data_IF_038137273945
#
_entry.id   IF_038137273945
#
_cell.length_a   1.000
_cell.length_b   1.000
_cell.length_c   1.000
_cell.angle_alpha   90.00
_cell.angle_beta   90.00
_cell.angle_gamma   90.00
#
_symmetry.space_group_name_H-M   'P 1'
#
loop_
_entity.id
_entity.type
_entity.pdbx_description
1 polymer ?
#
# COMPACT_ATOMS: atom_id res chain seq x y z
N UNK A 1 31.58 16.07 10.87
CA UNK A 1 30.31 15.21 10.42
C UNK A 1 29.67 15.73 9.73
N UNK A 2 29.31 14.79 8.50
CA UNK A 2 28.33 15.25 7.31
C UNK A 2 26.76 15.53 8.29
N UNK A 3 26.26 16.40 7.78
CA UNK A 3 24.77 16.95 8.34
C UNK A 3 23.72 15.03 7.33
N UNK A 4 23.36 15.04 8.35
CA UNK A 4 21.88 13.99 7.84
C UNK A 4 21.46 14.49 6.78
N UNK A 5 21.07 13.36 5.76
CA UNK A 5 20.52 13.59 4.34
C UNK A 5 19.38 13.82 4.60
N UNK A 6 18.46 13.43 5.09
CA UNK A 6 17.02 13.87 6.19
C UNK A 6 16.63 15.04 6.90
N UNK A 7 17.71 15.29 7.07
CA UNK A 7 17.56 16.59 7.90
C UNK A 7 16.53 17.86 7.77
N UNK A 8 16.63 18.04 6.63
CA UNK A 8 14.99 18.70 5.40
C UNK A 8 13.91 18.06 4.65
N UNK A 9 13.78 16.57 5.19
CA UNK A 9 13.02 15.90 4.65
C UNK A 9 11.73 16.40 4.47
N UNK A 10 10.70 16.90 5.57
CA UNK A 10 9.62 17.72 5.17
C UNK A 10 9.72 18.67 4.19
N UNK A 11 10.13 20.01 4.13
CA UNK A 11 10.64 20.51 3.40
C UNK A 11 10.47 20.53 1.47
N UNK A 12 11.40 18.99 1.73
CA UNK A 12 11.62 18.72 0.24
C UNK A 12 10.75 17.75 -0.32
N UNK A 13 10.06 16.76 0.30
CA UNK A 13 9.35 15.88 -0.38
C UNK A 13 7.90 17.38 0.01
N UNK A 14 7.38 18.20 0.49
CA UNK A 14 6.66 19.11 0.58
C UNK A 14 6.46 19.55 -1.46
N UNK A 15 7.68 20.31 -1.40
CA UNK A 15 7.91 20.66 -2.72
C UNK A 15 8.29 19.74 -3.89
N UNK A 16 8.85 18.68 -3.60
CA UNK A 16 8.47 17.58 -4.46
C UNK A 16 6.97 17.59 -5.41
N UNK A 17 5.93 16.89 -3.84
CA UNK A 17 4.61 16.53 -3.97
C UNK A 17 4.37 17.74 -5.04
N UNK A 18 4.27 19.06 -4.59
CA UNK A 18 3.79 20.45 -5.26
C UNK A 18 4.45 20.08 -6.92
N UNK A 19 5.52 19.72 -7.20
CA UNK A 19 6.35 20.08 -8.23
C UNK A 19 5.33 18.71 -9.32
N UNK A 20 4.89 18.05 -8.82
CA UNK A 20 4.35 17.03 -9.52
C UNK A 20 2.87 17.15 -9.62
N UNK A 21 2.47 18.38 -9.24
CA UNK A 21 0.83 18.89 -9.40
C UNK A 21 0.78 19.57 -10.82
N UNK A 22 -0.51 19.09 -11.09
CA UNK A 22 -1.01 19.38 -12.23
C UNK A 22 -1.33 20.81 -12.45
N UNK A 23 -1.17 21.91 -13.26
CA UNK A 23 -1.17 23.23 -13.26
C UNK A 23 -2.76 23.89 -13.18
N UNK A 24 -3.65 23.08 -13.95
CA UNK A 24 -5.14 23.18 -13.97
C UNK A 24 -5.91 22.40 -13.11
N UNK A 25 -5.25 21.54 -12.36
CA UNK A 25 -6.14 20.25 -11.54
C UNK A 25 -5.14 20.55 -10.38
N UNK A 26 -5.31 21.21 -8.91
CA UNK A 26 -4.57 21.13 -8.02
C UNK A 26 -4.77 20.02 -7.00
N UNK A 27 -5.56 18.96 -7.61
CA UNK A 27 -5.88 17.29 -6.99
C UNK A 27 -5.20 16.67 -8.09
N UNK A 28 -5.09 16.85 -8.97
CA UNK A 28 -4.38 15.72 -9.93
C UNK A 28 -2.69 15.66 -9.72
N UNK A 29 -1.87 14.91 -10.01
CA UNK A 29 -0.51 14.55 -9.87
C UNK A 29 -0.02 13.60 -10.48
N UNK A 30 1.13 13.90 -11.44
CA UNK A 30 1.49 13.03 -12.17
C UNK A 30 2.42 11.88 -11.18
N UNK A 31 2.38 10.50 -11.84
CA UNK A 31 4.26 9.66 -11.07
C UNK A 31 5.14 10.19 -10.90
N UNK A 32 5.44 11.11 -12.15
CA UNK A 32 6.80 11.18 -11.55
C UNK A 32 7.02 12.66 -12.55
N UNK A 33 8.27 13.62 -12.47
CA UNK A 33 8.50 15.14 -12.95
C UNK A 33 9.03 14.40 -14.29
N UNK A 34 9.67 13.72 -14.86
CA UNK A 34 9.41 12.91 -15.93
C UNK A 34 9.72 11.97 -16.56
N UNK A 35 9.10 11.40 -17.93
CA UNK A 35 8.98 10.47 -18.49
C UNK A 35 7.56 9.95 -18.34
N UNK A 36 6.74 10.48 -17.59
CA UNK A 36 5.04 10.31 -17.54
C UNK A 36 4.45 9.87 -18.95
N UNK A 37 4.41 8.26 -19.31
CA UNK A 37 3.65 8.05 -20.55
C UNK A 37 1.96 8.90 -20.49
N UNK A 38 1.14 8.73 -21.78
CA UNK A 38 -0.39 8.49 -21.37
C UNK A 38 -0.98 8.31 -20.59
N UNK A 39 -0.79 6.56 -20.10
CA UNK A 39 -1.80 6.42 -18.94
C UNK A 39 -1.04 7.24 -17.26
N UNK A 40 -0.12 7.57 -17.28
CA UNK A 40 0.69 8.11 -16.08
C UNK A 40 0.36 9.70 -16.31
N UNK A 41 0.01 10.38 -16.84
CA UNK A 41 -1.05 11.48 -17.27
C UNK A 41 -2.60 11.62 -17.09
N UNK A 42 -3.19 10.33 -17.27
CA UNK A 42 -4.81 10.06 -17.09
C UNK A 42 -5.17 9.76 -16.20
N UNK A 43 -4.65 8.68 -15.63
CA UNK A 43 -4.48 8.16 -13.57
C UNK A 43 -4.58 9.33 -12.85
N UNK A 44 -5.33 9.62 -11.78
CA UNK A 44 -5.47 10.31 -11.05
C UNK A 44 -5.82 10.30 -9.46
N UNK A 45 -6.88 8.74 -9.27
CA UNK A 45 -7.22 8.96 -7.79
C UNK A 45 -6.33 8.07 -6.89
N UNK A 46 -5.51 6.95 -7.72
CA UNK A 46 -4.17 6.90 -6.80
C UNK A 46 -3.06 7.63 -6.52
N UNK A 47 -2.52 8.08 -7.30
CA UNK A 47 -1.70 9.30 -6.81
C UNK A 47 -2.19 10.24 -6.04
N UNK A 48 -3.40 11.04 -5.90
CA UNK A 48 -4.57 11.71 -5.05
C UNK A 48 -4.38 11.44 -3.52
N UNK A 49 -4.37 9.73 -3.87
CA UNK A 49 -4.51 9.02 -2.39
C UNK A 49 -2.83 9.45 -1.69
N UNK A 50 -2.20 9.11 -2.47
CA UNK A 50 -0.25 9.23 -1.94
C UNK A 50 0.17 10.56 -1.61
N UNK A 51 -0.69 11.47 -2.06
CA UNK A 51 -0.12 12.72 -2.27
C UNK A 51 -1.22 12.76 -0.28
N UNK A 52 -2.36 12.71 -0.43
CA UNK A 52 -2.88 12.64 1.02
C UNK A 52 -2.25 12.31 1.84
N UNK A 53 -1.76 10.77 1.58
CA UNK A 53 -0.88 9.96 3.00
C UNK A 53 0.23 11.04 3.06
N UNK A 54 0.65 11.02 2.08
CA UNK A 54 2.31 11.75 2.68
C UNK A 54 1.89 13.22 3.01
N UNK A 55 1.26 14.11 2.75
CA UNK A 55 0.89 15.30 3.40
C UNK A 55 0.43 15.18 5.10
N UNK A 56 -0.56 13.85 5.28
CA UNK A 56 -0.63 13.21 6.47
C UNK A 56 0.64 12.92 7.58
N UNK A 57 1.49 12.25 6.55
CA UNK A 57 2.57 11.79 7.35
C UNK A 57 3.39 12.60 7.52
N UNK A 58 3.69 13.88 7.09
CA UNK A 58 4.39 14.86 7.10
C UNK A 58 4.28 16.33 8.30
N UNK A 59 2.52 15.73 8.47
CA UNK A 59 1.96 16.16 9.62
C UNK A 59 1.59 17.84 8.73
N UNK A 60 1.24 18.20 7.42
CA UNK A 60 0.95 18.98 6.76
C UNK A 60 -0.53 19.09 6.65
N UNK A 61 -0.91 18.26 6.41
CA UNK A 61 -2.89 17.45 6.42
C UNK A 61 -3.40 18.96 7.53
N UNK A 62 -3.19 18.51 8.74
CA UNK A 62 -3.94 19.22 9.68
C UNK A 62 -3.54 20.71 9.07
N UNK A 63 -2.45 21.61 8.68
CA UNK A 63 -2.12 22.66 8.38
C UNK A 63 -3.08 23.13 7.27
N UNK A 64 -3.61 22.78 6.43
CA UNK A 64 -4.33 23.02 5.38
C UNK A 64 -5.93 23.76 5.62
N UNK A 65 -6.55 24.87 5.43
CA UNK A 65 -7.65 25.56 5.00
C UNK A 65 -9.06 24.25 4.99
N UNK A 66 -9.61 23.97 5.62
CA UNK A 66 -10.69 23.38 6.22
C UNK A 66 -11.36 23.47 4.74
N UNK A 67 -11.64 24.62 3.73
CA UNK A 67 -12.08 24.83 2.57
C UNK A 67 -11.55 23.98 1.42
N UNK A 68 -10.14 23.70 1.94
CA UNK A 68 -9.20 23.22 0.65
C UNK A 68 -9.12 21.65 1.56
N UNK A 69 -9.61 21.29 2.09
CA UNK A 69 -9.56 19.85 2.63
C UNK A 69 -11.00 19.37 2.29
N UNK A 70 -11.95 19.72 2.42
CA UNK A 70 -13.34 19.63 1.65
C UNK A 70 -12.91 19.38 0.57
N UNK A 71 -12.63 19.87 -0.36
CA UNK A 71 -12.42 19.73 -1.79
C UNK A 71 -11.65 18.92 -1.86
N UNK A 72 -10.47 18.28 -1.38
CA UNK A 72 -9.78 17.26 -1.53
C UNK A 72 -10.62 16.09 -1.62
N UNK A 73 -11.36 16.21 0.08
CA UNK A 73 -12.44 14.92 0.33
C UNK A 73 -13.04 14.55 -0.94
N UNK A 74 -14.08 15.63 -1.56
CA UNK A 74 -14.89 15.56 -2.70
C UNK A 74 -14.22 14.91 -3.68
N UNK A 75 -12.97 15.32 -4.06
CA UNK A 75 -12.28 15.15 -5.53
C UNK A 75 -12.07 13.61 -5.42
N UNK A 76 -11.53 13.00 -4.12
CA UNK A 76 -11.23 11.45 -3.75
C UNK A 76 -12.88 10.87 -4.03
N UNK A 77 -13.85 11.02 -3.30
CA UNK A 77 -15.34 10.67 -3.62
C UNK A 77 -16.05 11.04 -5.09
N UNK A 78 -15.90 11.83 -5.86
CA UNK A 78 -16.06 11.80 -6.82
C UNK A 78 -15.69 10.69 -8.11
N UNK A 79 -14.31 10.06 -7.50
CA UNK A 79 -14.43 8.73 -8.10
C UNK A 79 -15.11 7.59 -7.70
N UNK A 80 -16.16 7.52 -6.64
CA UNK A 80 -17.40 6.70 -6.23
C UNK A 80 -18.71 6.57 -6.72
N UNK A 81 -18.11 5.37 -7.77
CA UNK A 81 -19.18 5.08 -8.95
C UNK A 81 -20.56 3.99 -8.38
N UNK A 82 -21.06 3.53 -8.88
CA UNK A 82 -22.30 2.29 -9.58
C UNK A 82 -21.60 2.07 -11.14
N UNK A 83 -21.59 0.83 -11.18
CA UNK A 83 -21.39 0.04 -12.10
C UNK A 83 -21.72 -1.43 -12.47
N UNK A 84 -22.62 -1.47 -13.19
CA UNK A 84 -23.55 -3.02 -13.45
C UNK A 84 -22.66 -4.35 -13.40
N UNK A 85 -21.73 -4.07 -13.84
CA UNK A 85 -20.68 -5.44 -13.84
C UNK A 85 -19.09 -5.39 -13.02
N UNK A 86 -19.27 -4.15 -11.54
CA UNK A 86 -18.86 -4.22 -10.41
C UNK A 86 -19.14 -4.40 -9.48
N UNK A 87 -18.52 -4.15 -8.35
CA UNK A 87 -18.82 -4.13 -6.59
C UNK A 87 -19.75 -2.76 -6.89
N UNK A 88 -20.96 -2.91 -6.49
CA UNK A 88 -21.59 -1.36 -5.93
C UNK A 88 -20.93 -0.39 -5.12
N UNK A 89 -21.10 1.15 -5.59
CA UNK A 89 -19.93 2.26 -5.37
C UNK A 89 -18.21 1.86 -4.76
N UNK A 90 -17.78 1.14 -6.16
CA UNK A 90 -16.34 0.92 -5.79
C UNK A 90 -15.94 2.26 -6.40
N UNK A 91 -14.88 2.69 -5.92
CA UNK A 91 -13.73 3.50 -6.29
C UNK A 91 -12.78 3.30 -7.87
N UNK A 92 -13.30 4.16 -8.77
CA UNK A 92 -13.28 3.98 -10.45
C UNK A 92 -12.68 5.05 -11.01
N UNK A 93 -11.00 4.97 -11.02
CA UNK A 93 -10.67 5.74 -11.66
C UNK A 93 -10.95 5.68 -13.54
N UNK A 94 -11.74 6.32 -14.22
CA UNK A 94 -11.53 6.47 -15.54
C UNK A 94 -10.76 5.68 -16.49
N UNK A 95 -9.32 6.47 -16.29
CA UNK A 95 -8.58 5.81 -17.24
C UNK A 95 -8.10 4.11 -17.08
N UNK A 96 -8.11 3.57 -15.95
CA UNK A 96 -7.97 2.73 -15.39
C UNK A 96 -9.25 1.56 -15.78
N UNK A 97 -10.43 1.93 -15.82
CA UNK A 97 -11.83 1.15 -16.43
C UNK A 97 -11.59 1.23 -17.62
N UNK A 98 -11.44 2.43 -18.41
CA UNK A 98 -11.32 2.42 -19.93
C UNK A 98 -10.52 1.56 -20.31
N UNK A 99 -8.92 1.57 -19.84
CA UNK A 99 -7.58 0.33 -20.23
C UNK A 99 -8.47 -1.14 -19.95
N UNK A 100 -9.28 -1.19 -18.94
CA UNK A 100 -9.86 -2.43 -18.84
C UNK A 100 -10.75 -3.04 -19.41
N UNK A 101 -11.83 -1.86 -20.13
CA UNK A 101 -12.82 -2.09 -20.59
C UNK A 101 -13.01 -2.25 -22.44
N UNK A 102 -11.81 -1.60 -22.65
CA UNK A 102 -11.90 -0.84 -24.36
C UNK A 102 -11.59 -2.40 -25.40
N UNK A 103 -12.02 -2.97 -26.43
CA UNK A 103 -12.28 -3.91 -27.21
C UNK A 103 -11.14 -3.78 -27.95
N UNK A 104 -10.56 -2.82 -28.47
CA UNK A 104 -9.38 -2.87 -29.07
C UNK A 104 -8.22 -3.10 -28.50
N UNK A 105 -8.14 -2.81 -27.31
CA UNK A 105 -7.06 -3.28 -26.64
C UNK A 105 -6.40 -4.24 -25.88
N UNK A 106 -7.90 -5.23 -25.91
CA UNK A 106 -7.49 -6.35 -25.73
C UNK A 106 -6.54 -7.55 -25.59
N UNK A 107 -5.96 -7.37 -27.19
CA UNK A 107 -4.58 -8.08 -28.00
C UNK A 107 -3.59 -7.28 -27.61
N UNK A 108 -3.26 -6.13 -27.41
CA UNK A 108 -1.86 -5.67 -27.07
C UNK A 108 -1.57 -5.87 -25.06
N UNK A 109 -2.89 -5.71 -24.92
CA UNK A 109 -2.65 -5.89 -23.38
C UNK A 109 -2.37 -7.59 -22.76
N UNK A 110 -2.17 -8.28 -23.26
CA UNK A 110 -2.26 -9.78 -23.27
C UNK A 110 -0.56 -9.84 -22.71
N UNK A 111 0.40 -8.92 -23.93
CA UNK A 111 2.31 -8.32 -23.92
C UNK A 111 2.71 -7.90 -22.42
N UNK A 112 1.29 -6.96 -22.41
CA UNK A 112 1.98 -5.77 -21.32
C UNK A 112 1.42 -6.91 -19.90
N UNK A 113 0.44 -7.46 -19.87
CA UNK A 113 0.52 -7.93 -18.38
C UNK A 113 1.00 -9.08 -18.28
N UNK A 114 1.39 -9.86 -19.09
CA UNK A 114 2.59 -11.18 -19.67
C UNK A 114 3.69 -10.97 -18.60
N UNK A 115 4.28 -9.05 -18.56
CA UNK A 115 5.39 -8.75 -18.03
C UNK A 115 4.79 -8.45 -16.69
N UNK A 116 4.22 -7.94 -16.14
CA UNK A 116 3.76 -7.61 -14.59
C UNK A 116 3.57 -9.31 -14.19
N UNK A 117 2.57 -10.15 -14.55
CA UNK A 117 2.67 -11.97 -14.18
C UNK A 117 3.45 -12.23 -14.03
N UNK A 118 4.58 -12.23 -14.98
CA UNK A 118 5.99 -12.42 -14.62
C UNK A 118 7.35 -12.44 -13.65
N UNK A 119 6.31 -10.85 -13.31
CA UNK A 119 7.33 -10.78 -11.76
C UNK A 119 6.47 -11.21 -10.44
N UNK A 120 5.18 -12.10 -10.91
CA UNK A 120 4.59 -12.63 -9.64
C UNK A 120 4.65 -14.21 -10.42
N UNK A 121 5.09 -14.94 -9.41
CA UNK A 121 5.13 -16.34 -9.73
C UNK A 121 3.61 -16.88 -9.80
N UNK A 122 3.62 -17.52 -10.77
CA UNK A 122 1.97 -18.02 -11.15
C UNK A 122 1.62 -19.40 -10.56
N UNK A 123 0.69 -19.53 -10.24
CA UNK A 123 -0.14 -20.99 -10.27
C UNK A 123 -2.07 -20.87 -9.95
N UNK A 124 -2.37 -21.78 -10.88
CA UNK A 124 -3.60 -21.27 -11.65
C UNK A 124 -3.45 -19.61 -12.19
N UNK A 125 -3.93 -19.80 -14.26
CA UNK A 125 -3.56 -18.53 -14.88
C UNK A 125 -4.92 -17.46 -14.87
N UNK A 126 -4.52 -16.55 -13.69
CA UNK A 126 -5.98 -15.80 -13.35
C UNK A 126 -5.73 -14.86 -14.31
N UNK A 127 -7.38 -14.65 -14.96
CA UNK A 127 -7.85 -14.03 -16.06
C UNK A 127 -7.91 -12.24 -16.16
N UNK A 128 -7.79 -11.96 -17.08
CA UNK A 128 -8.16 -10.11 -18.08
C UNK A 128 -9.17 -9.97 -16.49
N UNK A 129 -10.70 -10.53 -16.36
CA UNK A 129 -11.75 -10.06 -15.43
C UNK A 129 -11.08 -10.25 -14.03
N UNK A 130 -10.24 -11.37 -13.62
CA UNK A 130 -9.64 -11.24 -12.15
C UNK A 130 -9.00 -10.08 -11.84
N UNK A 131 -7.98 -9.81 -12.14
CA UNK A 131 -7.21 -8.82 -12.46
C UNK A 131 -7.72 -7.03 -12.69
N UNK A 132 -8.74 -7.20 -13.75
CA UNK A 132 -9.42 -6.02 -13.39
C UNK A 132 -10.60 -5.61 -12.13
N UNK A 133 -11.16 -6.91 -11.60
CA UNK A 133 -11.95 -6.93 -10.51
C UNK A 133 -10.95 -7.06 -9.03
N UNK A 134 -9.60 -7.01 -9.25
CA UNK A 134 -8.30 -7.22 -7.79
C UNK A 134 -8.10 -5.53 -7.80
N UNK A 135 -8.11 -4.81 -9.17
CA UNK A 135 -7.45 -3.41 -9.52
C UNK A 135 -8.65 -2.41 -9.12
N UNK A 136 -9.53 -2.71 -9.05
CA UNK A 136 -10.98 -2.00 -8.72
C UNK A 136 -10.99 -2.60 -7.14
N UNK A 137 -10.91 -3.75 -6.87
CA UNK A 137 -11.02 -3.64 -5.11
C UNK A 137 -10.10 -2.92 -4.51
N UNK A 138 -8.68 -3.40 -5.20
CA UNK A 138 -7.52 -2.05 -4.23
C UNK A 138 -7.78 -0.74 -4.70
N UNK A 139 -8.33 -0.07 -5.36
CA UNK A 139 -8.68 1.04 -5.67
C UNK A 139 -9.29 1.69 -4.68
N UNK A 140 -10.51 0.79 -4.19
CA UNK A 140 -11.45 1.13 -3.94
C UNK A 140 -11.30 1.09 -1.97
N UNK A 141 -10.19 0.12 -1.92
CA UNK A 141 -9.59 -0.23 -0.51
C UNK A 141 -8.86 0.96 -0.39
N UNK A 142 -7.58 1.39 -1.12
CA UNK A 142 -7.15 3.01 -0.93
C UNK A 142 -7.58 4.01 -0.70
N UNK A 143 -8.69 4.24 -1.64
CA UNK A 143 -9.33 5.50 -1.38
C UNK A 143 -10.20 5.49 0.33
N UNK A 144 -10.67 4.39 0.45
CA UNK A 144 -11.42 4.33 1.71
C UNK A 144 -10.60 4.81 2.66
N UNK A 145 -9.68 3.79 2.79
CA UNK A 145 -8.48 3.52 3.68
C UNK A 145 -8.25 5.48 3.78
N UNK A 146 -7.23 5.71 2.70
CA UNK A 146 -7.06 7.34 2.86
C UNK A 146 -7.96 8.50 3.08
N UNK A 147 -9.32 7.95 3.12
CA UNK A 147 -10.29 9.08 3.58
C UNK A 147 -10.19 8.64 4.80
N UNK A 148 -10.48 7.60 5.41
CA UNK A 148 -10.57 7.18 7.30
C UNK A 148 -9.29 7.87 7.86
N UNK A 149 -7.88 7.61 7.40
CA UNK A 149 -6.95 8.13 7.67
C UNK A 149 -6.49 9.17 8.10
N UNK A 150 -7.21 10.38 7.58
CA UNK A 150 -7.74 12.05 7.20
C UNK A 150 -9.05 12.21 8.38
N UNK A 151 -9.70 11.35 8.91
CA UNK A 151 -11.00 11.58 9.86
C UNK A 151 -12.00 11.72 8.75
N UNK A 152 -12.35 10.95 7.58
CA UNK A 152 -13.25 11.30 6.64
C UNK A 152 -13.89 9.75 6.35
N UNK A 153 -14.86 10.10 5.75
CA UNK A 153 -15.69 8.67 5.20
C UNK A 153 -15.69 8.90 3.44
N UNK A 154 -15.89 7.84 2.87
CA UNK A 154 -16.66 7.45 1.57
C UNK A 154 -18.75 7.89 1.62
N UNK A 155 -18.52 8.73 -0.05
CA UNK A 155 -20.26 9.00 -0.06
C UNK A 155 -20.77 7.87 0.87
N UNK A 156 -20.90 6.80 -0.45
CA UNK A 156 -21.38 5.79 -0.18
C UNK A 156 -21.01 4.53 0.25
N UNK A 157 -21.53 4.01 1.05
CA UNK A 157 -21.22 2.60 1.59
C UNK A 157 -20.80 1.28 0.63
N UNK A 158 -19.88 0.90 0.46
CA UNK A 158 -19.40 -0.28 -0.36
C UNK A 158 -19.64 -1.48 0.39
N UNK A 159 -20.62 -2.41 0.07
CA UNK A 159 -21.18 -3.11 0.45
C UNK A 159 -20.99 -4.79 0.09
N UNK A 160 -20.00 -4.77 -1.08
CA UNK A 160 -20.00 -5.97 -1.91
C UNK A 160 -18.60 -6.41 -1.67
N UNK A 161 -18.98 -7.40 -0.30
CA UNK A 161 -17.52 -8.24 0.14
C UNK A 161 -17.89 -8.98 0.94
N UNK A 162 -17.69 -10.25 0.97
CA UNK A 162 -17.89 -11.36 2.04
C UNK A 162 -17.89 -10.92 3.70
N UNK A 163 -18.65 -10.95 3.99
CA UNK A 163 -19.16 -9.92 5.68
C UNK A 163 -20.33 -11.22 6.27
N UNK A 164 -20.09 -12.79 6.28
CA UNK A 164 -20.39 -13.75 7.36
C UNK A 164 -19.00 -14.77 7.20
N UNK A 165 -19.31 -15.54 8.40
CA UNK A 165 -18.01 -16.47 8.82
C UNK A 165 -18.06 -17.33 7.21
N UNK A 166 -19.13 -18.21 6.76
CA UNK A 166 -19.32 -18.88 5.76
C UNK A 166 -18.73 -18.18 4.29
N UNK A 167 -19.04 -17.00 3.98
CA UNK A 167 -18.37 -16.53 2.76
C UNK A 167 -16.99 -15.69 3.21
N UNK A 168 -16.72 -15.51 4.04
CA UNK A 168 -14.90 -14.95 4.88
C UNK A 168 -14.58 -16.35 4.67
N UNK A 169 -14.83 -17.40 5.38
CA UNK A 169 -13.94 -18.85 5.13
C UNK A 169 -13.96 -19.12 3.52
N UNK A 170 -15.06 -19.38 2.80
CA UNK A 170 -15.21 -19.92 1.27
C UNK A 170 -14.20 -18.89 0.58
N UNK A 171 -13.99 -17.61 0.31
CA UNK A 171 -13.52 -16.30 0.01
C UNK A 171 -11.96 -16.82 0.31
N UNK A 172 -11.41 -16.51 1.87
CA UNK A 172 -10.46 -17.01 1.88
C UNK A 172 -9.49 -18.23 1.58
N UNK A 173 -10.83 -19.29 1.92
CA UNK A 173 -9.87 -20.86 1.36
C UNK A 173 -9.66 -20.76 -0.30
N UNK A 174 -10.57 -19.83 -0.93
CA UNK A 174 -9.84 -20.12 -2.54
C UNK A 174 -8.58 -19.13 -2.88
N UNK A 175 -8.17 -18.57 -1.98
CA UNK A 175 -7.17 -17.93 -2.60
C UNK A 175 -5.90 -18.85 -1.98
N UNK A 176 -4.87 -18.54 -3.14
CA UNK A 176 -3.69 -19.41 -3.03
C UNK A 176 -2.69 -18.82 -1.76
N UNK A 177 -2.71 -19.52 -0.42
CA UNK A 177 -2.02 -18.81 0.40
C UNK A 177 -0.44 -19.79 0.30
N UNK A 178 -0.12 -20.71 -0.76
CA UNK A 178 1.22 -21.33 -0.59
C UNK A 178 2.09 -20.09 -1.69
N UNK A 179 1.01 -18.93 -2.21
CA UNK A 179 1.94 -17.81 -2.45
C UNK A 179 1.14 -16.38 -1.70
N UNK A 180 1.59 -16.23 -0.83
CA UNK A 180 0.74 -14.97 0.15
C UNK A 180 0.41 -14.06 -0.12
N UNK A 181 1.18 -13.13 -1.15
CA UNK A 181 1.21 -12.10 -2.01
C UNK A 181 -0.15 -11.38 -1.93
N UNK A 182 -0.57 -11.56 -2.78
CA UNK A 182 -2.55 -11.75 -3.13
C UNK A 182 -3.47 -12.18 -2.18
N UNK A 183 -2.97 -13.69 -1.37
CA UNK A 183 -4.07 -13.38 -0.39
C UNK A 183 -3.84 -12.59 0.45
N UNK A 184 -2.59 -12.16 0.86
CA UNK A 184 -2.61 -10.79 2.17
C UNK A 184 -3.41 -9.95 1.82
N UNK A 185 -3.57 -9.54 0.64
CA UNK A 185 -3.88 -8.39 -0.01
C UNK A 185 -5.47 -8.40 0.00
N UNK A 186 -5.68 -9.23 -0.22
CA UNK A 186 -7.46 -9.72 -0.23
C UNK A 186 -8.02 -9.70 1.45
N UNK A 187 -7.33 -10.32 2.22
CA UNK A 187 -7.58 -10.34 3.49
C UNK A 187 -7.56 -8.95 4.16
N UNK A 188 -6.11 -8.08 3.86
CA UNK A 188 -5.88 -6.88 4.15
C UNK A 188 -7.91 -6.01 3.92
N UNK A 189 -7.96 -6.22 2.48
CA UNK A 189 -8.86 -5.83 2.03
C UNK A 189 -10.41 -6.11 2.93
N UNK A 190 -10.52 -7.13 3.46
CA UNK A 190 -11.65 -7.45 4.18
C UNK A 190 -11.54 -7.14 5.38
N UNK A 191 -10.50 -6.86 5.88
CA UNK A 191 -10.58 -6.31 7.00
C UNK A 191 -10.78 -4.37 7.45
N UNK A 192 -9.82 -3.82 5.99
CA UNK A 192 -10.50 -2.25 5.81
C UNK A 192 -12.26 -2.01 5.77
N UNK A 193 -12.86 -2.63 4.71
CA UNK A 193 -14.08 -2.84 4.51
C UNK A 193 -15.33 -3.50 5.31
N UNK A 194 -14.41 -4.00 6.87
CA UNK A 194 -15.16 -4.61 7.81
C UNK A 194 -15.16 -3.64 8.74
N UNK A 195 -13.93 -3.01 9.01
CA UNK A 195 -13.48 -1.39 10.06
C UNK A 195 -14.47 -0.40 9.49
N UNK A 196 -14.44 -0.18 8.43
CA UNK A 196 -15.10 0.84 7.70
C UNK A 196 -16.41 0.73 7.00
N UNK A 197 -17.12 -0.05 6.79
CA UNK A 197 -18.34 -0.45 6.37
C UNK A 197 -19.36 -1.14 6.63
N UNK A 198 -19.20 -1.90 7.71
CA UNK A 198 -19.92 -2.72 8.83
C UNK A 198 -20.24 -1.53 9.87
N UNK A 199 -21.84 -1.93 10.36
CA UNK A 199 -21.80 -1.34 11.52
C UNK A 199 -20.29 -2.16 13.53
N UNK A 200 -20.84 -1.52 14.49
CA UNK A 200 -19.55 -1.51 15.62
C UNK A 200 -19.65 -3.38 15.68
N UNK A 201 -20.89 -3.63 16.17
CA UNK A 201 -21.11 -5.43 16.25
C UNK A 201 -20.98 -5.74 15.36
N UNK A 202 -21.96 -5.60 14.23
CA UNK A 202 -21.23 -6.32 12.91
C UNK A 202 -19.82 -6.51 12.23
N UNK A 203 -19.14 -5.24 12.61
CA UNK A 203 -17.63 -5.49 12.84
C UNK A 203 -16.99 -6.05 13.02
N UNK A 204 -17.51 -6.12 14.68
CA UNK A 204 -16.08 -6.74 15.53
C UNK A 204 -16.65 -8.34 15.40
N UNK A 205 -18.16 -9.38 15.06
CA UNK A 205 -17.86 -10.58 14.62
C UNK A 205 -17.27 -10.74 13.89
N UNK A 206 -17.37 -9.91 12.59
CA UNK A 206 -16.28 -10.24 11.44
C UNK A 206 -15.11 -10.20 11.55
N UNK A 207 -14.45 -9.09 12.47
CA UNK A 207 -13.12 -9.11 12.82
C UNK A 207 -12.65 -10.39 13.58
N UNK A 208 -13.45 -10.95 14.29
CA UNK A 208 -13.50 -12.25 14.83
C UNK A 208 -13.21 -13.77 14.08
N UNK A 209 -13.98 -13.39 13.30
CA UNK A 209 -13.80 -14.40 12.11
C UNK A 209 -12.88 -14.63 11.29
N UNK A 210 -12.08 -13.34 10.44
CA UNK A 210 -11.40 -12.63 9.89
C UNK A 210 -9.74 -13.17 10.67
N UNK A 211 -9.86 -12.94 11.90
CA UNK A 211 -8.98 -13.42 12.74
C UNK A 211 -8.59 -14.64 13.22
N UNK A 212 -9.84 -15.54 13.73
CA UNK A 212 -9.86 -16.66 13.72
C UNK A 212 -9.41 -17.93 12.34
N UNK A 213 -9.33 -16.90 11.60
CA UNK A 213 -9.08 -17.60 9.75
C UNK A 213 -7.47 -17.72 9.45
N UNK A 214 -6.87 -16.80 10.23
CA UNK A 214 -5.47 -16.57 10.37
C UNK A 214 -4.48 -17.93 10.66
N UNK A 215 -4.89 -18.81 11.98
CA UNK A 215 -4.90 -19.69 12.48
C UNK A 215 -4.23 -21.21 11.35
N UNK A 216 -5.49 -21.03 10.32
CA UNK A 216 -4.96 -22.13 8.98
C UNK A 216 -4.35 -22.17 8.11
N UNK A 217 -3.59 -20.53 8.16
CA UNK A 217 -2.70 -19.86 7.28
C UNK A 217 -0.79 -19.67 7.86
N UNK A 218 -1.25 -19.59 9.32
CA UNK A 218 -0.20 -19.19 10.27
C UNK A 218 1.33 -20.21 10.45
N UNK A 219 2.69 -19.96 10.01
CA UNK A 219 3.37 -21.16 10.45
C UNK A 219 3.84 -20.41 11.98
N UNK A 220 3.68 -21.33 12.58
CA UNK A 220 4.29 -21.57 14.13
C UNK A 220 5.73 -21.15 14.48
N UNK A 221 6.45 -21.47 13.82
CA UNK A 221 7.65 -21.51 13.70
C UNK A 221 8.46 -19.76 13.42
N UNK A 222 8.02 -19.51 12.88
CA UNK A 222 8.14 -18.28 12.24
C UNK A 222 7.59 -16.81 12.71
N UNK A 223 6.18 -17.10 12.64
CA UNK A 223 5.15 -16.33 13.11
C UNK A 223 4.16 -15.42 11.37
N UNK A 224 4.83 -16.29 10.54
CA UNK A 224 4.29 -15.41 9.06
C UNK A 224 2.99 -16.24 8.77
N UNK A 225 2.24 -15.63 7.65
CA UNK A 225 1.44 -16.13 7.17
C UNK A 225 1.25 -16.81 5.83
N UNK A 226 1.42 -18.44 5.79
CA UNK A 226 1.53 -18.98 4.21
C UNK A 226 1.17 -20.47 4.90
N UNK A 227 0.97 -21.49 3.55
CA UNK A 227 0.69 -22.71 3.80
C UNK A 227 1.66 -23.57 3.18
N UNK A 228 2.81 -22.67 2.65
CA UNK A 228 3.94 -23.96 1.64
C UNK A 228 5.64 -23.23 2.80
N UNK A 229 6.25 -23.91 2.95
CA UNK A 229 7.29 -24.02 3.19
C UNK A 229 8.49 -23.17 2.06
N UNK A 230 7.89 -23.84 0.81
CA UNK A 230 9.15 -23.43 -0.58
C UNK A 230 8.77 -21.97 -1.20
N UNK A 231 8.35 -21.20 -0.04
CA UNK A 231 7.92 -19.95 -0.35
C UNK A 231 9.18 -18.58 -0.50
N UNK A 232 9.22 -17.92 -1.44
CA UNK A 232 10.57 -17.09 -1.52
C UNK A 232 10.46 -16.58 -0.36
N UNK A 233 11.70 -15.77 0.22
CA UNK A 233 11.75 -14.72 0.73
C UNK A 233 10.78 -13.46 1.29
N UNK A 234 10.95 -12.78 -0.22
CA UNK A 234 10.06 -11.32 -0.47
C UNK A 234 8.31 -11.92 -0.47
N UNK A 235 8.22 -12.81 -0.80
CA UNK A 235 6.93 -13.29 -1.13
C UNK A 235 6.10 -13.38 0.45
N UNK A 236 7.34 -13.82 1.28
CA UNK A 236 6.84 -14.66 2.81
C UNK A 236 6.69 -13.14 3.19
N UNK A 237 7.51 -12.08 3.35
CA UNK A 237 7.40 -10.70 4.00
C UNK A 237 5.97 -10.03 3.16
N UNK A 238 6.47 -9.89 2.09
CA UNK A 238 5.42 -8.90 1.51
C UNK A 238 3.73 -9.55 2.16
N UNK A 239 3.32 -11.00 1.54
CA UNK A 239 2.17 -11.44 2.29
C UNK A 239 2.01 -11.20 3.64
N UNK A 240 2.62 -11.31 4.62
CA UNK A 240 2.81 -10.89 6.16
C UNK A 240 2.42 -9.92 6.36
N UNK A 241 3.61 -8.65 5.61
CA UNK A 241 2.67 -6.98 5.77
C UNK A 241 1.50 -7.21 5.23
N UNK A 242 0.96 -7.51 4.56
CA UNK A 242 -0.45 -7.59 4.30
C UNK A 242 -1.43 -8.10 5.13
N UNK A 243 -0.91 -9.49 5.54
CA UNK A 243 -1.67 -9.75 7.06
C UNK A 243 -2.49 -8.84 8.03
N UNK A 244 -0.48 -8.36 8.46
CA UNK A 244 -0.42 -7.12 9.38
C UNK A 244 -1.32 -6.27 9.31
N UNK A 245 -1.09 -5.38 8.16
CA UNK A 245 -1.99 -4.36 7.62
C UNK A 245 -3.68 -4.61 8.00
N UNK A 246 -4.05 -5.50 7.76
CA UNK A 246 -5.33 -6.46 8.14
C UNK A 246 -5.48 -6.40 9.57
N UNK A 247 -4.60 -6.71 10.02
CA UNK A 247 -4.55 -7.07 11.68
C UNK A 247 -4.69 -5.68 12.38
N UNK A 248 -4.11 -4.75 11.74
CA UNK A 248 -3.98 -3.19 12.03
C UNK A 248 -5.39 -2.46 12.15
N UNK A 249 -6.50 -2.79 10.78
CA UNK A 249 -7.29 -2.09 10.70
C UNK A 249 -8.63 -2.92 11.63
N UNK A 250 -8.21 -4.14 11.89
CA UNK A 250 -9.51 -4.73 12.75
C UNK A 250 -8.96 -4.53 14.25
N UNK A 251 -7.90 -4.07 14.78
CA UNK A 251 -7.17 -3.70 16.28
C UNK A 251 -6.87 -5.33 16.46
N UNK A 252 -6.22 -6.57 16.00
CA UNK A 252 -6.57 -8.00 16.63
C UNK A 252 -4.79 -7.96 16.59
N UNK A 253 -4.17 -8.91 17.54
CA UNK A 253 -2.61 -8.97 18.08
C UNK A 253 -1.97 -9.50 16.89
N UNK A 254 -0.95 -8.97 16.58
CA UNK A 254 -0.03 -10.27 16.15
C UNK A 254 0.15 -11.39 16.69
N UNK A 255 -0.03 -12.39 15.68
CA UNK A 255 0.78 -13.73 15.97
C UNK A 255 2.35 -13.53 16.62
N UNK A 256 2.81 -14.30 17.73
CA UNK A 256 4.41 -14.18 17.65
C UNK A 256 4.93 -13.35 17.31
N UNK A 257 4.67 -12.22 17.90
CA UNK A 257 5.93 -11.05 17.61
C UNK A 257 7.32 -11.02 17.80
N UNK A 258 7.46 -11.89 18.66
CA UNK A 258 8.80 -11.81 18.87
C UNK A 258 9.88 -12.80 17.59
N UNK A 259 8.83 -14.12 17.45
CA UNK A 259 8.97 -14.77 16.28
C UNK A 259 9.51 -14.14 14.65
N UNK A 260 8.36 -13.45 14.74
CA UNK A 260 8.59 -12.22 13.38
C UNK A 260 9.97 -11.31 13.75
N UNK A 261 10.21 -10.86 14.67
CA UNK A 261 11.19 -9.79 15.13
C UNK A 261 12.33 -10.94 14.54
N UNK A 262 12.54 -12.05 15.27
CA UNK A 262 13.96 -12.91 15.11
C UNK A 262 14.23 -13.42 13.44
N UNK A 263 12.95 -13.59 12.53
CA UNK A 263 13.06 -13.70 11.15
C UNK A 263 13.64 -12.38 11.00
N UNK A 264 12.81 -11.63 10.90
CA UNK A 264 13.32 -9.82 10.04
C UNK A 264 14.69 -9.80 10.27
N UNK A 265 15.33 -10.02 11.57
CA UNK A 265 16.23 -9.40 11.96
C UNK A 265 17.75 -10.14 11.33
N UNK A 266 17.19 -11.64 10.50
CA UNK A 266 18.28 -12.55 9.59
C UNK A 266 17.70 -11.93 8.14
N UNK A 267 17.30 -11.43 7.73
CA UNK A 267 16.78 -10.89 6.36
C UNK A 267 17.68 -9.95 5.96
N UNK A 268 18.31 -9.62 5.05
CA UNK A 268 18.99 -8.98 4.32
C UNK A 268 17.74 -7.78 3.33
N UNK A 269 17.91 -6.18 3.84
CA UNK A 269 16.97 -5.71 3.73
C UNK A 269 17.53 -6.25 1.57
N UNK A 270 15.63 -5.69 1.05
CA UNK A 270 16.06 -5.92 -0.67
C UNK A 270 16.05 -4.11 -0.74
N UNK A 271 16.58 -3.67 -2.29
CA UNK A 271 16.93 -2.73 -2.84
C UNK A 271 15.99 -1.75 -3.47
N UNK A 272 14.01 -2.74 -3.71
CA UNK A 272 13.33 -1.74 -3.80
C UNK A 272 12.30 -1.29 -3.14
N UNK A 273 11.61 -0.58 -3.19
CA UNK A 273 10.64 0.91 -2.18
C UNK A 273 10.00 -0.08 -0.75
N UNK A 274 8.97 -1.21 -2.19
CA UNK A 274 7.88 -2.08 -1.52
C UNK A 274 8.97 -3.10 -0.55
N UNK A 275 10.31 -3.83 -0.98
CA UNK A 275 10.82 -4.86 -0.19
C UNK A 275 10.85 -4.05 0.93
N UNK A 276 11.62 -2.55 0.75
CA UNK A 276 11.97 -2.09 1.48
C UNK A 276 11.22 -1.71 2.95
N UNK A 277 10.05 -1.30 2.54
CA UNK A 277 8.79 -0.63 3.43
C UNK A 277 8.23 -2.25 3.83
N UNK A 278 7.71 -3.21 3.47
CA UNK A 278 7.43 -4.33 4.16
C UNK A 278 7.97 -4.84 4.95
N UNK A 279 9.02 -5.23 4.64
CA UNK A 279 10.03 -5.42 5.69
C UNK A 279 9.71 -4.80 7.68
N UNK A 280 10.16 -3.21 7.20
CA UNK A 280 9.79 -2.42 8.08
C UNK A 280 8.61 -2.13 8.93
N UNK A 281 7.63 -2.67 7.99
CA UNK A 281 6.50 -2.70 9.13
C UNK A 281 6.06 -3.55 9.40
N UNK A 282 6.42 -4.98 9.06
CA UNK A 282 6.27 -5.78 9.88
C UNK A 282 6.94 -6.21 11.17
N UNK A 283 8.19 -5.03 11.36
CA UNK A 283 9.09 -5.70 12.08
C UNK A 283 8.90 -4.46 13.25
N UNK A 284 8.43 -3.39 12.85
CA UNK A 284 7.76 -2.03 13.36
C UNK A 284 6.41 -2.65 14.32
N UNK A 285 5.65 -3.05 13.95
CA UNK A 285 4.19 -3.67 14.38
C UNK A 285 4.13 -4.44 14.84
N UNK A 286 5.46 -5.33 14.79
CA UNK A 286 5.88 -6.29 15.85
C UNK A 286 6.33 -5.62 17.33
N UNK A 287 7.18 -4.93 16.93
CA UNK A 287 8.29 -3.95 18.24
C UNK A 287 7.07 -3.43 18.73
N UNK A 288 5.72 -2.78 18.78
CA UNK A 288 4.65 -1.71 19.00
C UNK A 288 4.29 -2.94 20.13
N UNK A 289 4.24 -4.53 19.95
CA UNK A 289 3.91 -5.42 20.96
C UNK A 289 4.57 -6.03 21.60
N UNK A 290 5.87 -6.22 21.33
CA UNK A 290 6.54 -6.42 22.67
C UNK A 290 8.29 -5.55 22.74
N UNK A 291 8.79 -5.63 23.34
CA UNK A 291 9.94 -4.77 23.78
C UNK A 291 11.06 -6.09 23.53
N UNK A 292 11.09 -7.08 22.95
CA UNK A 292 12.02 -8.04 22.46
C UNK A 292 12.72 -7.36 21.49
N UNK A 293 14.72 -7.58 21.74
CA UNK A 293 15.66 -7.11 20.78
C UNK A 293 15.35 -5.72 20.61
N UNK A 294 15.11 -4.72 21.43
CA UNK A 294 14.68 -3.77 20.87
C UNK A 294 16.21 -3.30 20.20
N UNK A 295 16.58 -3.00 21.27
CA UNK A 295 18.62 -2.11 20.74
C UNK A 295 18.65 -3.14 19.00
N UNK A 296 18.97 -4.20 18.94
CA UNK A 296 18.75 -4.88 17.94
C UNK A 296 18.20 -4.39 16.33
N UNK A 297 16.83 -4.46 16.99
CA UNK A 297 16.23 -3.81 16.03
C UNK A 297 16.38 -2.44 15.35
N UNK A 298 16.79 -1.40 16.57
CA UNK A 298 17.38 -0.29 15.94
C UNK A 298 18.26 -0.06 15.18
N UNK A 299 19.14 -1.08 15.59
CA UNK A 299 20.48 -1.12 14.52
C UNK A 299 20.48 -1.57 12.95
N UNK A 300 19.42 -2.56 13.29
CA UNK A 300 19.10 -3.11 11.78
C UNK A 300 18.41 -1.60 11.14
N UNK A 301 17.50 -1.16 11.78
CA UNK A 301 16.62 0.42 11.01
C UNK A 301 17.93 1.24 10.49
N UNK A 302 18.95 1.30 11.44
CA UNK A 302 20.37 2.27 10.81
C UNK A 302 20.62 1.31 9.81
N UNK A 303 20.83 0.56 9.35
CA UNK A 303 21.45 -0.07 8.05
C UNK A 303 20.12 -0.03 7.34
N UNK A 304 19.03 -0.21 7.42
CA UNK A 304 18.19 -0.12 5.91
C UNK A 304 17.71 1.60 5.87
N UNK A 305 17.88 2.45 6.66
CA UNK A 305 18.29 3.85 6.56
C UNK A 305 19.02 4.35 5.97
N UNK A 306 20.43 3.63 5.89
CA UNK A 306 21.35 4.01 4.89
C UNK A 306 20.75 3.64 3.47
N UNK A 307 19.79 2.26 3.13
CA UNK A 307 19.43 2.07 1.75
C UNK A 307 18.71 3.00 1.45
N UNK A 308 17.11 3.18 1.98
CA UNK A 308 16.53 4.09 1.85
C UNK A 308 17.28 5.54 1.34
N UNK A 309 18.51 5.76 1.62
CA UNK A 309 19.19 7.50 1.42
C UNK A 309 19.65 7.01 0.27
N UNK A 310 19.79 5.71 -0.59
CA UNK A 310 20.43 5.94 -2.07
C UNK A 310 18.99 5.99 -3.16
N UNK A 311 17.73 5.81 -2.84
CA UNK A 311 16.53 6.18 -3.25
C UNK A 311 16.56 8.05 -3.32
N UNK A 312 17.05 8.68 -2.48
CA UNK A 312 16.69 10.08 -2.41
C UNK A 312 17.77 10.38 -3.49
N UNK A 313 16.79 11.91 -3.76
CA UNK A 313 17.10 12.71 -4.86
C UNK A 313 17.08 14.10 -4.08
N UNK A 314 18.52 14.64 -3.42
CA UNK A 314 18.46 15.87 -2.53
C UNK A 314 18.44 17.14 -3.16
N UNK A 315 18.41 17.09 -4.81
CA UNK A 315 17.94 18.23 -5.64
C UNK A 315 16.78 17.90 -6.27
N UNK A 316 15.94 17.30 -6.14
CA UNK A 316 14.42 17.14 -6.31
C UNK A 316 13.54 17.14 -5.11
N UNK A 317 13.90 16.88 -4.07
CA UNK A 317 13.60 16.64 -2.86
C UNK A 317 12.42 15.15 -2.11
N UNK A 318 12.39 13.86 -3.68
CA UNK A 318 11.47 12.82 -2.99
C UNK A 318 12.63 11.32 -3.38
N UNK A 319 11.76 10.44 -3.10
CA UNK A 319 12.80 9.15 -3.73
C UNK A 319 12.48 8.20 -4.82
N UNK A 320 13.07 7.50 -5.53
CA UNK A 320 12.92 7.08 -6.33
C UNK A 320 11.98 5.55 -6.10
N UNK A 321 11.11 4.80 -6.82
CA UNK A 321 10.73 3.38 -6.54
C UNK A 321 11.86 2.09 -6.40
N UNK A 322 12.65 2.62 -7.72
CA UNK A 322 14.05 1.35 -7.45
C UNK A 322 15.27 2.33 -7.36
N UNK A 323 16.60 1.93 -6.88
CA UNK A 323 17.84 2.76 -7.20
C UNK A 323 17.72 3.33 -8.53
N UNK A 324 17.74 4.84 -9.06
CA UNK A 324 17.89 5.32 -10.19
C UNK A 324 17.27 5.13 -11.43
N UNK A 325 16.13 4.82 -10.60
CA UNK A 325 14.70 3.92 -11.80
C UNK A 325 13.27 4.39 -10.92
N UNK A 326 12.29 5.25 -11.65
CA UNK A 326 11.11 5.77 -11.19
C UNK A 326 10.19 4.29 -11.66
N UNK A 327 8.98 3.89 -10.62
CA UNK A 327 8.23 3.51 -10.69
C UNK A 327 7.53 2.97 -11.92
N UNK A 328 7.24 1.80 -12.90
CA UNK A 328 7.05 1.40 -14.15
C UNK A 328 5.59 1.39 -14.34
N UNK A 329 4.79 0.31 -13.30
CA UNK A 329 3.45 0.02 -13.65
C UNK A 329 2.27 0.51 -12.36
N UNK A 330 1.28 0.78 -13.12
CA UNK A 330 0.42 1.26 -12.09
C UNK A 330 -1.26 0.51 -12.01
N UNK A 331 -1.62 -1.00 -11.49
CA UNK A 331 -2.34 -1.71 -11.85
C UNK A 331 -2.62 -2.17 -13.23
N UNK A 332 -1.27 -2.70 -13.93
CA UNK A 332 -0.87 -3.00 -15.22
C UNK A 332 -0.68 -2.03 -16.02
N UNK A 333 -1.00 -0.95 -16.11
CA UNK A 333 -0.88 0.44 -16.98
C UNK A 333 0.65 0.78 -16.42
N UNK A 334 1.37 1.02 -17.97
CA UNK A 334 2.59 1.72 -17.87
C UNK A 334 2.32 3.10 -17.84
N UNK A 335 3.28 3.47 -16.52
CA UNK A 335 2.64 4.98 -15.82
C UNK A 335 3.82 5.88 -16.21
N UNK A 336 5.12 5.16 -16.34
CA UNK A 336 6.30 6.07 -16.21
C UNK A 336 7.32 4.77 -17.88
N UNK A 337 8.21 6.04 -18.18
CA UNK A 337 9.83 5.29 -19.22
C UNK A 337 10.18 4.63 -18.38
N UNK A 338 10.52 4.65 -16.70
CA UNK A 338 11.34 3.85 -15.65
C UNK A 338 12.92 5.02 -15.74
N UNK A 339 12.76 6.13 -16.43
CA UNK A 339 13.81 7.29 -15.67
C UNK A 339 14.75 7.32 -14.49
N UNK A 340 16.06 7.58 -14.46
CA UNK A 340 16.59 7.57 -13.28
C UNK A 340 15.61 9.32 -12.47
N UNK A 341 14.38 9.08 -11.97
CA UNK A 341 13.94 10.17 -11.11
C UNK A 341 13.04 9.80 -10.21
N UNK A 342 12.88 10.57 -9.08
CA UNK A 342 11.84 10.37 -8.51
C UNK A 342 10.83 10.45 -8.89
N UNK A 343 9.66 9.76 -7.50
CA UNK A 343 8.35 9.10 -8.15
C UNK A 343 7.63 9.08 -6.95
N UNK A 344 6.59 9.45 -7.12
CA UNK A 344 5.20 9.90 -5.94
C UNK A 344 5.52 8.32 -5.59
N UNK A 345 5.17 6.78 -5.99
CA UNK A 345 4.62 5.98 -5.06
C UNK A 345 6.00 5.69 -4.16
N UNK A 346 7.42 5.38 -5.01
CA UNK A 346 8.89 5.35 -4.06
C UNK A 346 8.96 6.26 -3.37
N UNK A 347 8.44 7.87 -3.66
CA UNK A 347 8.47 8.91 -2.02
C UNK A 347 7.07 8.18 -1.10
N UNK A 348 6.06 7.53 -1.53
CA UNK A 348 5.18 7.51 -0.18
C UNK A 348 5.23 6.39 0.65
N UNK A 349 5.96 5.52 -0.09
CA UNK A 349 6.80 4.06 0.77
C UNK A 349 7.55 4.61 1.38
N UNK A 350 8.94 5.11 0.48
CA UNK A 350 10.02 5.35 1.93
C UNK A 350 9.81 6.48 2.54
N UNK A 351 8.95 7.29 2.59
CA UNK A 351 8.18 8.54 3.28
C UNK A 351 8.08 7.51 4.90
N UNK A 352 6.53 6.19 4.16
CA UNK A 352 6.33 5.72 5.54
C UNK A 352 7.28 4.78 6.15
N UNK A 353 8.00 4.24 5.55
CA UNK A 353 8.94 3.50 5.89
C UNK A 353 10.22 4.12 6.66
N UNK A 354 10.41 5.85 6.93
CA UNK A 354 11.53 6.30 7.55
C UNK A 354 10.52 6.87 8.87
N UNK A 355 8.95 7.26 8.66
CA UNK A 355 8.48 7.74 9.78
C UNK A 355 7.99 6.57 10.49
N UNK A 356 7.81 5.16 10.42
CA UNK A 356 8.28 3.96 11.38
C UNK A 356 9.45 3.85 12.13
N UNK A 357 10.85 4.07 11.89
CA UNK A 357 12.34 4.01 12.22
C UNK A 357 11.85 5.55 13.05
N UNK A 358 11.84 6.09 12.21
CA UNK A 358 11.73 7.63 13.63
C UNK A 358 10.37 7.21 14.91
N UNK A 359 9.83 6.63 14.79
CA UNK A 359 8.62 6.79 16.06
C UNK A 359 9.55 5.28 16.58
N UNK A 360 10.00 4.97 16.26
CA UNK A 360 10.81 3.44 17.05
C UNK A 360 12.10 4.13 17.77
N UNK A 361 12.75 5.35 17.25
CA UNK A 361 14.48 6.20 17.67
C UNK A 361 13.34 7.51 18.61
N UNK A 362 12.49 7.25 19.06
CA UNK A 362 12.02 8.37 19.85
C UNK A 362 12.07 9.65 18.58
N UNK A 363 11.85 9.64 17.59
CA UNK A 363 11.55 11.25 16.44
C UNK A 363 10.84 11.62 16.73
N UNK A 364 9.80 12.57 16.85
CA UNK A 364 8.66 13.19 16.65
C UNK A 364 8.34 14.10 15.56
N UNK A 365 7.41 14.36 14.79
CA UNK A 365 6.87 15.02 13.66
C UNK A 365 6.44 14.69 12.87
N UNK A 366 6.52 13.49 12.61
CA UNK A 366 5.62 12.21 11.50
C UNK A 366 4.48 11.99 12.11
N UNK A 367 3.41 11.60 11.48
CA UNK A 367 2.72 10.85 11.07
C UNK A 367 3.04 9.50 10.61
N UNK A 368 2.86 8.35 11.73
CA UNK A 368 2.26 6.94 10.63
C UNK A 368 1.29 6.50 9.99
N UNK A 369 1.07 6.53 8.92
CA UNK A 369 -0.77 5.72 8.06
C UNK A 369 -0.93 4.04 8.41
N UNK A 370 -1.89 4.13 8.55
CA UNK A 370 -2.41 2.95 8.43
C UNK A 370 -3.11 2.28 6.41
N UNK A 371 -2.06 1.61 6.07
CA UNK A 371 -1.92 1.53 4.36
C UNK A 371 -3.44 0.77 3.98
#
# INVERSE_FOLDING_TARGET
MQEPWDENLKKDIEKFLYSLQNENNKFHFYPVLDGATYYGKQLTLGFSCYVIKCFYMLDLWDSLDEGYKQKWLEYVNSFQVDNKNLPSNSFLDPAMHHFYTSTTRKLSLKDNLKKVINLTSYSKKRTYKDLYLDSVRAETKQAIATLCEVGSINKLQYKDFPNTKVEIDNYLDSLNWSRPWNAGAQFSALCVFTTTQLKNNEAEHNANYLYKYLEKVLNKETGLYHKNIEVGLNEKINGTMKVITGLDWIEKPIHYPEKIIDFCLKVDPGSEGCDIVDLIYILYKSCKQSKYKTLEVQNYFEKVKIIISSHYYSSKGGFSYSTNKSQDYYYGLKISKRLDTPDIHGTTLLLWALTMIYDINDIHGFNIIKP
#
